data_IF_304972229345
#
_entry.id   IF_304972229345
#
_cell.length_a   1.000
_cell.length_b   1.000
_cell.length_c   1.000
_cell.angle_alpha   90.00
_cell.angle_beta   90.00
_cell.angle_gamma   90.00
#
_symmetry.space_group_name_H-M   'P 1'
#
loop_
_entity.id
_entity.type
_entity.pdbx_description
1 polymer ?
#
# COMPACT_ATOMS: atom_id res chain seq x y z
N UNK A 1 -7.48 7.45 -12.94
CA UNK A 1 -6.66 6.77 -13.39
C UNK A 1 -5.25 7.05 -13.24
N UNK A 2 -4.53 8.45 -13.71
CA UNK A 2 -3.27 8.70 -13.65
C UNK A 2 -2.73 8.62 -12.08
N UNK A 3 -3.60 8.97 -11.50
CA UNK A 3 -2.81 9.07 -9.91
C UNK A 3 -3.05 7.46 -9.15
N UNK A 4 -3.73 6.77 -9.67
CA UNK A 4 -3.69 4.99 -9.47
C UNK A 4 -2.29 4.68 -9.79
N UNK A 5 -2.28 5.11 -11.48
CA UNK A 5 -0.89 4.96 -11.82
C UNK A 5 0.20 5.04 -11.31
N UNK A 6 0.86 6.59 -10.73
CA UNK A 6 1.44 7.23 -10.09
C UNK A 6 2.04 6.18 -9.03
N UNK A 7 0.07 5.93 -8.57
CA UNK A 7 0.15 5.38 -7.12
C UNK A 7 1.32 3.88 -7.14
N UNK A 8 0.48 3.37 -7.91
CA UNK A 8 0.76 1.98 -8.53
C UNK A 8 2.35 1.72 -8.82
N UNK A 9 3.24 2.34 -9.51
CA UNK A 9 4.61 3.12 -9.95
C UNK A 9 5.37 3.10 -8.72
N UNK A 10 5.02 4.00 -7.63
CA UNK A 10 5.26 4.12 -6.18
C UNK A 10 5.78 3.11 -5.42
N UNK A 11 4.62 2.36 -5.12
CA UNK A 11 5.00 1.14 -4.65
C UNK A 11 5.46 0.00 -5.41
N UNK A 12 5.32 0.25 -6.71
CA UNK A 12 6.12 -1.01 -7.45
C UNK A 12 7.48 -0.42 -6.77
N UNK A 13 8.26 0.49 -6.88
CA UNK A 13 9.37 0.99 -6.68
C UNK A 13 9.88 0.68 -5.41
N UNK A 14 8.83 0.83 -4.39
CA UNK A 14 9.56 0.24 -2.81
C UNK A 14 9.62 -0.88 -2.92
N UNK A 15 8.92 -2.16 -3.74
CA UNK A 15 9.28 -3.08 -3.59
C UNK A 15 10.13 -3.71 -4.31
N UNK A 16 10.50 -3.03 -5.60
CA UNK A 16 11.75 -3.55 -6.16
C UNK A 16 12.98 -3.11 -5.63
N UNK A 17 12.97 -2.12 -4.95
CA UNK A 17 13.92 -1.33 -4.09
C UNK A 17 13.99 -2.60 -3.10
N UNK A 18 13.25 -2.87 -2.28
CA UNK A 18 12.85 -4.55 -1.22
C UNK A 18 13.56 -5.53 -2.29
N UNK A 19 13.06 -5.79 -2.89
CA UNK A 19 13.28 -7.47 -3.70
C UNK A 19 14.33 -7.35 -4.98
N UNK A 20 15.18 -6.94 -4.48
CA UNK A 20 16.65 -6.55 -5.59
C UNK A 20 15.85 -6.47 -6.91
N UNK A 21 15.50 -5.44 -6.77
CA UNK A 21 15.17 -5.14 -8.74
C UNK A 21 13.99 -5.66 -9.71
N UNK A 22 13.40 -6.62 -8.86
CA UNK A 22 12.30 -7.58 -9.35
C UNK A 22 11.26 -6.81 -9.20
N UNK A 23 10.29 -6.45 -10.64
CA UNK A 23 8.64 -5.64 -10.43
C UNK A 23 7.79 -6.22 -10.74
N UNK A 24 6.60 -6.82 -9.78
CA UNK A 24 6.15 -7.67 -9.85
C UNK A 24 4.94 -7.40 -11.38
N UNK A 25 4.92 -6.49 -11.36
CA UNK A 25 3.88 -6.42 -12.70
C UNK A 25 2.63 -5.13 -12.30
N UNK A 26 2.55 -4.58 -14.08
CA UNK A 26 1.07 -3.80 -13.21
C UNK A 26 -0.15 -3.69 -12.48
N UNK A 27 -0.43 -5.05 -13.24
CA UNK A 27 -2.16 -5.38 -12.91
C UNK A 27 -1.29 -5.71 -11.03
N UNK A 28 -0.81 -6.29 -10.88
CA UNK A 28 -0.20 -6.68 -9.47
C UNK A 28 0.27 -5.58 -8.47
N UNK A 29 0.57 -4.68 -8.96
CA UNK A 29 0.67 -3.11 -8.33
C UNK A 29 -0.30 -2.23 -7.64
N UNK A 30 -1.43 -2.47 -9.19
CA UNK A 30 -2.91 -2.12 -9.15
C UNK A 30 -3.57 -2.19 -8.34
N UNK A 31 -3.53 -3.53 -7.79
CA UNK A 31 -4.49 -4.45 -6.97
C UNK A 31 -3.91 -4.22 -5.47
N UNK A 32 -2.37 -4.10 -5.70
CA UNK A 32 -2.10 -3.98 -4.16
C UNK A 32 -2.38 -2.91 -3.35
N UNK A 33 -2.12 -1.43 -4.32
CA UNK A 33 -2.67 -0.24 -3.93
C UNK A 33 -4.55 0.00 -3.55
N UNK A 34 -5.11 -0.70 -4.59
CA UNK A 34 -6.92 -0.37 -4.25
C UNK A 34 -6.80 -1.05 -2.86
N UNK A 35 -6.02 -2.67 -2.49
CA UNK A 35 -5.99 -3.09 -1.35
C UNK A 35 -5.45 -2.12 0.18
N UNK A 36 -4.42 -1.35 -0.37
CA UNK A 36 -3.96 -0.86 0.61
C UNK A 36 -4.91 0.70 0.75
N UNK A 37 -5.27 1.38 -0.67
CA UNK A 37 -6.11 2.89 0.09
C UNK A 37 -7.48 2.54 0.09
N UNK A 38 -8.55 1.34 -0.50
CA UNK A 38 -9.50 1.00 0.00
C UNK A 38 -9.99 1.03 1.85
N UNK A 39 -9.42 0.17 2.53
CA UNK A 39 -9.76 0.29 3.68
C UNK A 39 -9.18 1.52 4.63
N UNK A 40 -8.51 2.24 3.86
CA UNK A 40 -7.63 3.57 4.88
C UNK A 40 -9.04 4.27 4.44
N UNK A 41 -9.52 4.42 2.96
CA UNK A 41 -10.56 5.95 2.83
C UNK A 41 -11.63 5.42 3.50
N UNK A 42 -12.20 4.17 3.70
CA UNK A 42 -13.48 3.93 4.22
C UNK A 42 -13.44 3.60 5.75
N UNK A 43 -12.16 3.48 6.37
CA UNK A 43 -11.94 3.71 7.75
C UNK A 43 -12.24 5.34 8.31
N UNK A 44 -11.49 5.85 7.26
CA UNK A 44 -11.23 7.58 7.60
C UNK A 44 -12.41 8.25 7.26
N UNK A 45 -13.27 7.74 6.23
CA UNK A 45 -14.49 8.68 6.29
C UNK A 45 -15.63 8.44 7.45
N UNK A 46 -15.46 6.95 8.11
CA UNK A 46 -16.37 6.79 9.52
C UNK A 46 -15.57 7.20 11.06
N UNK A 47 -14.52 7.80 10.69
CA UNK A 47 -13.76 7.86 12.41
C UNK A 47 -13.79 9.16 12.29
N UNK A 48 -13.97 9.65 13.67
CA UNK A 48 -13.68 11.29 13.89
C UNK A 48 -12.10 11.51 13.64
N UNK A 49 -11.89 12.79 12.57
CA UNK A 49 -10.52 13.00 12.74
C UNK A 49 -9.76 12.88 13.60
N UNK A 50 -9.68 12.77 14.42
CA UNK A 50 -8.44 12.68 15.78
C UNK A 50 -8.13 11.25 15.63
N UNK A 51 -8.69 10.51 14.83
CA UNK A 51 -7.98 9.42 14.73
C UNK A 51 -7.65 9.26 13.24
N UNK A 52 -7.11 9.77 12.53
CA UNK A 52 -6.54 9.58 11.36
C UNK A 52 -5.84 9.01 10.85
N UNK A 53 -4.67 8.02 11.82
CA UNK A 53 -3.87 7.36 11.59
C UNK A 53 -4.74 5.56 11.66
N UNK A 54 -6.27 5.36 12.02
CA UNK A 54 -6.06 3.96 12.11
C UNK A 54 -6.63 3.43 10.95
N UNK A 55 -7.24 4.17 9.87
CA UNK A 55 -7.44 4.14 8.54
C UNK A 55 -5.91 3.85 7.42
N UNK A 56 -4.73 4.32 7.70
CA UNK A 56 -3.64 3.88 7.47
C UNK A 56 -2.81 2.79 7.75
N UNK A 57 -2.96 2.25 9.11
CA UNK A 57 -2.57 1.26 9.90
C UNK A 57 -3.70 0.02 9.40
N UNK A 58 -4.80 -0.38 9.25
CA UNK A 58 -5.62 -1.03 8.49
C UNK A 58 -5.43 -1.11 6.77
N UNK A 59 -5.57 0.00 6.09
CA UNK A 59 -5.17 -0.36 5.12
C UNK A 59 -3.30 -0.73 4.82
N UNK A 60 -2.27 -0.41 5.56
CA UNK A 60 -0.94 -1.31 5.48
C UNK A 60 -1.13 -2.64 6.05
N UNK A 61 -1.83 -2.95 6.84
CA UNK A 61 -2.11 -4.32 7.18
C UNK A 61 -3.14 -5.17 5.90
N UNK A 62 -3.67 -4.55 5.87
CA UNK A 62 -4.80 -5.18 3.76
C UNK A 62 -3.16 -5.49 3.33
N UNK A 63 -3.05 -4.36 2.59
CA UNK A 63 -1.88 -3.53 1.48
C UNK A 63 -0.67 -4.75 1.72
N UNK A 64 -0.43 -5.24 3.03
CA UNK A 64 0.46 -5.94 2.91
C UNK A 64 0.44 -7.42 3.27
N UNK A 65 -1.13 -7.92 3.56
CA UNK A 65 -0.97 -9.26 3.16
C UNK A 65 -1.49 -9.28 1.49
N UNK A 66 -2.01 -8.52 0.91
CA UNK A 66 -2.31 -8.45 -0.63
C UNK A 66 -0.66 -8.63 -1.15
N UNK A 67 0.18 -8.06 -1.06
CA UNK A 67 1.82 -7.60 -1.15
C UNK A 67 2.34 -8.54 -1.22
N UNK A 68 2.09 -9.45 0.15
CA UNK A 68 2.54 -10.93 0.30
C UNK A 68 2.36 -12.16 -0.42
N UNK A 69 0.71 -12.21 -0.75
CA UNK A 69 -0.07 -12.79 -1.48
C UNK A 69 0.79 -13.13 -2.86
N UNK A 70 0.37 -11.86 -3.21
CA UNK A 70 0.98 -11.62 -4.99
C UNK A 70 2.14 -11.39 -5.53
N UNK A 71 3.45 -11.08 -4.25
CA UNK A 71 4.49 -10.41 -4.28
C UNK A 71 5.15 -11.77 -3.71
N UNK A 72 4.85 -12.71 -3.57
CA UNK A 72 5.83 -14.12 -2.86
C UNK A 72 6.92 -13.35 -1.49
N UNK A 73 6.41 -12.04 -0.95
CA UNK A 73 7.20 -11.34 -0.36
C UNK A 73 6.45 -12.06 1.31
N UNK A 74 8.03 -12.04 2.47
CA UNK A 74 6.84 -12.30 3.58
C UNK A 74 6.34 -10.90 4.06
N UNK A 75 5.32 -11.46 4.73
CA UNK A 75 4.59 -10.54 5.32
C UNK A 75 4.88 -9.36 6.12
N UNK A 76 5.95 -9.16 6.67
CA UNK A 76 7.19 -8.56 7.60
C UNK A 76 7.04 -7.65 6.66
N UNK A 77 8.39 -7.81 5.49
CA UNK A 77 8.66 -6.88 4.33
C UNK A 77 7.35 -6.50 3.80
N UNK A 78 6.27 -7.14 3.36
CA UNK A 78 5.35 -6.34 2.61
C UNK A 78 4.73 -5.56 3.58
N UNK A 79 4.22 -5.77 4.90
CA UNK A 79 3.75 -4.54 6.02
C UNK A 79 4.48 -3.40 5.97
N UNK A 80 6.08 -3.43 5.72
CA UNK A 80 7.08 -2.62 5.77
C UNK A 80 6.68 -1.33 4.57
N UNK A 81 6.59 -2.50 3.08
CA UNK A 81 6.24 -1.96 1.54
C UNK A 81 4.85 -0.82 1.76
N UNK A 82 3.90 -1.26 2.48
CA UNK A 82 2.77 -1.23 2.45
C UNK A 82 2.67 0.31 3.00
N UNK A 83 3.27 0.35 4.87
CA UNK A 83 2.96 1.21 5.27
C UNK A 83 4.34 2.36 4.46
N UNK A 84 5.01 2.51 4.65
CA UNK A 84 5.99 3.46 3.75
C UNK A 84 5.22 3.86 2.57
N UNK A 85 4.64 3.33 1.53
CA UNK A 85 3.94 3.77 0.70
C UNK A 85 2.09 4.30 1.35
N UNK A 86 1.69 4.19 2.16
CA UNK A 86 0.69 4.47 2.53
C UNK A 86 1.19 6.22 3.67
N UNK A 87 2.47 6.64 4.46
CA UNK A 87 3.02 7.19 4.57
C UNK A 87 3.27 8.47 3.97
N UNK A 88 3.55 7.83 2.76
CA UNK A 88 3.84 8.72 1.69
C UNK A 88 2.92 9.69 1.29
N UNK A 89 1.61 8.95 1.09
CA UNK A 89 0.26 9.35 0.72
C UNK A 89 -0.12 10.13 2.00
N UNK A 90 0.18 10.44 3.11
CA UNK A 90 -0.43 11.27 4.19
C UNK A 90 0.09 12.37 4.74
N UNK A 91 1.70 12.31 3.91
CA UNK A 91 2.40 13.83 3.65
C UNK A 91 1.83 14.86 2.67
N UNK A 92 2.06 16.08 3.69
CA UNK A 92 1.25 17.22 4.15
C UNK A 92 1.10 17.99 2.40
#
# INVERSE_FOLDING_TARGET
>A
MLGILISAGLLGIIIAVMEEGDFPGWGTMTACVFAAILPTGIINAVLPPAWFLVGPVVGAVAGGFTISALCGMSVKRASIAAGIFLTLQIGP
#
